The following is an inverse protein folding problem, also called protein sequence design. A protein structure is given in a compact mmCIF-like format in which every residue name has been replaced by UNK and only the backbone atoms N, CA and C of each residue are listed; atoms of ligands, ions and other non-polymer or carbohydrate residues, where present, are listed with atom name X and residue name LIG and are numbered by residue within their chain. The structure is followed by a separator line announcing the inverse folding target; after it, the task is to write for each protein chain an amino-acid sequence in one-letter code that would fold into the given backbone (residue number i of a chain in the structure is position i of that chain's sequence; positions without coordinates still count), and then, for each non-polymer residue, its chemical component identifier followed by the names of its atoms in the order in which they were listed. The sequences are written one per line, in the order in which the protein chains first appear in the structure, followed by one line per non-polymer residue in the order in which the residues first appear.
data_IF_989922508753
#
_entry.id   IF_989922508753
#
_cell.length_a   1.000
_cell.length_b   1.000
_cell.length_c   1.000
_cell.angle_alpha   90.00
_cell.angle_beta   90.00
_cell.angle_gamma   90.00
#
_symmetry.space_group_name_H-M   'P 1'
#
loop_
_entity.id
_entity.type
_entity.pdbx_description
1 polymer ?
#
# COMPACT_ATOMS: atom_id res chain seq x y z
N UNK A 1 -9.06 -26.40 35.69
CA UNK A 1 -8.78 -27.02 34.74
C UNK A 1 -9.42 -26.29 33.06
N UNK A 2 -10.33 -25.46 33.60
CA UNK A 2 -11.01 -24.72 32.11
C UNK A 2 -10.52 -23.49 32.14
N UNK A 3 -9.97 -22.85 32.84
CA UNK A 3 -9.44 -21.26 32.25
C UNK A 3 -8.27 -20.76 31.91
N UNK A 4 -7.24 -22.04 31.24
CA UNK A 4 -6.21 -21.67 30.47
C UNK A 4 -5.96 -21.84 28.97
N UNK A 5 -7.17 -22.49 28.64
CA UNK A 5 -7.39 -22.56 27.46
C UNK A 5 -8.14 -21.31 26.66
N UNK A 6 -8.67 -20.32 27.07
CA UNK A 6 -9.47 -18.56 26.23
C UNK A 6 -7.94 -18.10 26.06
N UNK A 7 -6.88 -18.22 26.27
CA UNK A 7 -5.59 -16.80 25.96
C UNK A 7 -5.17 -17.47 24.52
N UNK A 8 -5.43 -18.43 24.24
CA UNK A 8 -4.87 -19.19 22.87
C UNK A 8 -5.30 -18.82 21.80
N UNK A 9 -6.86 -18.55 21.93
CA UNK A 9 -7.73 -18.24 20.86
C UNK A 9 -7.45 -16.66 20.24
N UNK A 10 -7.05 -16.07 20.59
CA UNK A 10 -7.24 -14.77 20.32
C UNK A 10 -5.55 -14.18 19.45
N UNK A 11 -4.66 -15.25 18.97
CA UNK A 11 -3.88 -15.17 18.19
C UNK A 11 -4.59 -14.98 16.59
N UNK A 12 -5.15 -14.08 16.60
CA UNK A 12 -5.48 -13.66 14.92
C UNK A 12 -4.34 -13.71 14.20
N UNK A 13 -4.90 -14.46 12.83
CA UNK A 13 -3.74 -14.46 11.66
C UNK A 13 -2.93 -12.88 12.05
N UNK A 14 -1.23 -13.19 12.34
CA UNK A 14 -0.77 -12.10 12.46
C UNK A 14 0.03 -11.50 10.92
N UNK A 15 -0.82 -10.24 11.15
CA UNK A 15 -1.08 -9.44 9.74
C UNK A 15 0.27 -8.58 9.77
N UNK A 16 0.97 -9.53 8.81
CA UNK A 16 2.43 -9.01 8.58
C UNK A 16 2.68 -8.47 7.06
N UNK A 17 3.12 -7.03 6.97
CA UNK A 17 3.40 -6.41 6.07
C UNK A 17 4.45 -7.30 5.11
N UNK A 18 4.54 -7.21 3.53
CA UNK A 18 5.29 -8.07 2.40
C UNK A 18 5.55 -7.48 1.94
N UNK A 19 6.37 -7.40 0.77
CA UNK A 19 6.38 -7.37 -0.26
C UNK A 19 5.11 -7.31 -1.23
N UNK A 20 4.81 -6.57 -1.85
CA UNK A 20 3.46 -6.84 -2.83
C UNK A 20 3.77 -7.68 -3.79
N UNK A 21 2.57 -7.75 -4.39
CA UNK A 21 2.81 -8.47 -6.09
C UNK A 21 2.21 -7.38 -6.79
N UNK A 22 2.65 -7.02 -7.42
CA UNK A 22 2.52 -6.11 -8.87
C UNK A 22 2.64 -6.61 -10.16
N UNK A 23 1.49 -6.37 -11.67
CA UNK A 23 1.78 -6.65 -12.75
C UNK A 23 0.98 -5.42 -13.37
N UNK A 24 2.18 -5.12 -14.21
CA UNK A 24 1.73 -3.36 -14.98
C UNK A 24 1.58 -2.22 -13.79
N UNK A 25 2.20 -2.20 -13.26
CA UNK A 25 1.91 -0.96 -12.50
C UNK A 25 0.87 -1.44 -11.30
N UNK A 26 -0.04 -2.51 -11.37
CA UNK A 26 -1.16 -2.59 -10.60
C UNK A 26 -0.77 -3.37 -9.75
N UNK A 27 -1.01 -3.09 -8.44
CA UNK A 27 -1.07 -4.17 -6.72
C UNK A 27 -2.35 -5.32 -7.14
N UNK A 28 -1.74 -6.72 -7.15
CA UNK A 28 -2.58 -7.66 -6.88
C UNK A 28 -3.19 -8.39 -5.44
N UNK A 29 -2.43 -7.58 -4.58
CA UNK A 29 -2.86 -7.90 -3.41
C UNK A 29 -4.39 -7.11 -3.00
N UNK A 30 -5.08 -8.21 -2.50
CA UNK A 30 -6.60 -7.57 -1.82
C UNK A 30 -5.93 -6.92 -0.85
N UNK A 31 -5.30 -7.20 -0.12
CA UNK A 31 -5.08 -6.83 1.71
C UNK A 31 -3.68 -6.24 1.70
N UNK A 32 -3.42 -5.39 2.82
CA UNK A 32 -2.44 -4.86 3.03
C UNK A 32 -2.40 -4.83 4.54
N UNK A 33 -1.56 -5.41 5.16
CA UNK A 33 -2.24 -5.47 6.33
C UNK A 33 -3.06 -5.35 7.74
N UNK A 34 -3.99 -6.05 6.95
CA UNK A 34 -5.24 -5.60 7.42
C UNK A 34 -6.39 -5.13 6.84
N UNK A 35 -5.83 -3.89 5.71
CA UNK A 35 -6.49 -3.30 5.13
C UNK A 35 -6.50 -3.42 3.52
N UNK A 36 -8.14 -3.16 3.52
CA UNK A 36 -8.85 -3.79 1.76
C UNK A 36 -7.95 -2.83 0.64
N UNK A 37 -7.35 -3.64 -0.30
CA UNK A 37 -7.26 -2.73 -1.45
C UNK A 37 -7.81 -3.09 -2.32
N UNK A 38 -8.56 -1.96 -2.44
CA UNK A 38 -9.31 -1.51 -3.88
C UNK A 38 -8.76 -1.19 -5.21
N UNK A 39 -8.70 -1.88 -6.88
CA UNK A 39 -8.23 -1.03 -7.93
C UNK A 39 -9.29 -0.65 -8.88
N UNK A 40 -9.68 0.72 -8.73
CA UNK A 40 -10.09 1.71 -9.61
C UNK A 40 -9.10 2.23 -10.40
N UNK A 41 -8.77 1.70 -11.49
CA UNK A 41 -8.19 2.63 -12.54
C UNK A 41 -9.15 3.19 -13.41
N UNK A 42 -8.80 4.39 -13.51
CA UNK A 42 -9.33 5.56 -13.87
C UNK A 42 -9.39 5.07 -15.29
N UNK A 43 -10.34 5.02 -15.91
CA UNK A 43 -10.46 4.87 -17.77
C UNK A 43 -10.23 6.05 -18.54
N UNK A 44 -9.20 6.30 -19.17
CA UNK A 44 -9.16 7.26 -19.64
C UNK A 44 -9.75 7.78 -21.22
N UNK A 45 -10.15 9.16 -21.31
CA UNK A 45 -11.34 9.57 -22.20
C UNK A 45 -10.69 11.10 -23.05
N UNK A 46 -10.99 11.48 -23.80
CA UNK A 46 -10.55 12.77 -24.16
C UNK A 46 -9.06 13.29 -23.96
N UNK A 47 -8.52 14.07 -23.34
CA UNK A 47 -6.99 14.51 -22.89
C UNK A 47 -7.17 13.84 -21.53
N UNK A 48 -5.58 13.80 -21.66
CA UNK A 48 -5.01 12.39 -20.59
C UNK A 48 -4.98 13.83 -19.41
N UNK A 49 -6.20 14.07 -18.74
CA UNK A 49 -5.93 15.09 -17.41
C UNK A 49 -5.85 13.91 -16.22
N UNK A 50 -6.22 13.15 -16.16
CA UNK A 50 -5.99 12.14 -15.46
C UNK A 50 -4.73 10.58 -15.39
N UNK A 51 -5.50 9.80 -16.45
CA UNK A 51 -4.10 9.13 -16.73
C UNK A 51 -3.59 8.88 -17.71
N UNK A 52 -2.37 9.57 -17.90
CA UNK A 52 -1.41 10.19 -18.55
C UNK A 52 -0.88 9.20 -19.60
N UNK A 53 -1.22 7.59 -19.36
CA UNK A 53 -1.02 6.44 -20.81
C UNK A 53 0.48 6.63 -20.40
N UNK A 54 1.80 7.36 -19.56
CA UNK A 54 2.83 7.53 -20.08
C UNK A 54 3.78 7.58 -18.64
N UNK A 55 4.62 5.92 -18.88
CA UNK A 55 5.21 5.80 -18.11
C UNK A 55 6.52 6.93 -17.77
N UNK A 56 6.46 6.97 -16.21
CA UNK A 56 7.66 7.45 -15.77
C UNK A 56 9.25 6.48 -15.82
N UNK A 57 9.79 6.99 -16.58
CA UNK A 57 10.99 6.75 -16.90
C UNK A 57 11.75 6.31 -15.47
N UNK A 58 12.00 6.30 -14.12
CA UNK A 58 12.11 5.80 -13.26
C UNK A 58 11.54 6.63 -12.42
N UNK A 59 11.00 5.53 -11.14
CA UNK A 59 9.77 5.82 -10.14
C UNK A 59 11.16 5.75 -8.63
N UNK A 60 11.42 7.18 -8.32
CA UNK A 60 12.31 7.62 -6.99
C UNK A 60 12.29 7.73 -5.84
N UNK A 61 10.52 7.47 -5.21
CA UNK A 61 10.13 7.66 -4.05
C UNK A 61 8.87 7.80 -4.60
N UNK A 62 8.36 7.69 -3.30
CA UNK A 62 6.34 8.18 -2.74
C UNK A 62 6.32 9.47 -2.43
N UNK A 63 5.41 10.24 -2.71
CA UNK A 63 5.09 11.63 -2.31
C UNK A 63 3.74 11.57 -1.72
N UNK A 64 3.89 12.06 -0.51
CA UNK A 64 2.67 11.62 0.60
C UNK A 64 1.56 13.04 0.89
N UNK A 65 0.59 13.17 0.65
CA UNK A 65 -0.32 13.98 0.67
C UNK A 65 -1.75 14.35 1.46
N UNK A 66 -2.67 15.25 2.39
CA UNK A 66 -3.67 15.01 2.69
C UNK A 66 -4.70 15.45 1.66
N UNK A 67 -5.82 15.08 1.52
CA UNK A 67 -6.68 15.58 0.64
C UNK A 67 -7.52 16.96 0.65
N UNK A 68 -7.30 17.24 1.86
CA UNK A 68 -7.62 18.84 2.38
C UNK A 68 -9.50 18.21 2.77
N UNK A 69 -9.71 17.37 2.79
CA UNK A 69 -11.55 17.39 2.43
C UNK A 69 -12.28 16.63 3.13
N UNK A 70 -12.15 17.32 4.65
CA UNK A 70 -13.25 17.05 5.96
C UNK A 70 -14.35 16.35 6.23
N UNK A 71 -14.90 16.55 4.47
CA UNK A 71 -16.74 16.30 4.27
C UNK A 71 -16.57 14.61 4.75
N UNK A 72 -17.58 14.38 5.73
CA UNK A 72 -17.80 12.59 5.76
C UNK A 72 -17.87 11.85 4.45
N UNK A 73 -18.13 11.95 3.32
CA UNK A 73 -18.46 11.39 2.23
C UNK A 73 -17.71 11.32 1.16
N UNK A 74 -16.31 12.28 1.90
CA UNK A 74 -15.07 12.29 1.28
C UNK A 74 -13.68 11.67 1.48
N UNK A 75 -14.35 10.37 1.58
CA UNK A 75 -13.68 8.94 1.63
C UNK A 75 -12.95 8.33 0.25
N UNK A 76 -11.95 7.73 0.47
CA UNK A 76 -11.10 7.03 -0.74
C UNK A 76 -12.45 6.75 -2.04
N UNK A 77 -13.11 5.93 -1.75
CA UNK A 77 -13.84 5.77 -3.03
C UNK A 77 -14.74 6.84 -3.68
N UNK A 78 -15.04 8.27 -2.97
CA UNK A 78 -15.61 9.25 -3.51
C UNK A 78 -14.71 9.98 -4.53
N UNK A 79 -13.37 10.04 -4.13
CA UNK A 79 -11.80 10.86 -4.30
C UNK A 79 -11.90 10.06 -5.78
N UNK A 80 -11.86 8.13 -5.93
CA UNK A 80 -11.41 7.46 -6.94
C UNK A 80 -12.47 7.73 -8.11
N UNK A 81 -13.99 7.84 -7.63
CA UNK A 81 -14.86 8.30 -8.75
C UNK A 81 -15.19 10.18 -8.89
N UNK A 82 -14.29 10.92 -8.29
CA UNK A 82 -14.15 12.18 -8.30
C UNK A 82 -13.60 12.10 -9.82
N UNK A 83 -11.87 11.39 -9.51
CA UNK A 83 -10.74 11.46 -10.46
C UNK A 83 -11.58 10.54 -11.71
N UNK A 84 -12.60 9.71 -12.07
CA UNK A 84 -13.08 9.32 -13.37
C UNK A 84 -13.93 10.18 -13.99
N UNK A 85 -14.21 11.68 -12.71
CA UNK A 85 -15.42 11.97 -13.03
C UNK A 85 -14.49 13.51 -13.72
N UNK A 86 -13.14 14.22 -13.63
CA UNK A 86 -12.42 14.83 -13.98
C UNK A 86 -11.73 14.51 -15.16
N UNK A 87 -11.49 12.93 -15.61
CA UNK A 87 -11.19 12.62 -17.13
C UNK A 87 -12.46 12.74 -17.94
N UNK A 88 -13.67 12.05 -17.58
CA UNK A 88 -14.70 12.22 -18.49
C UNK A 88 -15.07 13.64 -18.45
N UNK A 89 -14.64 14.71 -17.65
CA UNK A 89 -15.38 16.19 -18.02
C UNK A 89 -14.05 16.98 -19.06
N UNK A 90 -12.69 16.14 -19.46
CA UNK A 90 -11.92 16.99 -19.66
C UNK A 90 -11.61 18.56 -19.72
N UNK A 91 -11.33 18.46 -18.09
CA UNK A 91 -11.43 20.00 -17.55
C UNK A 91 -10.10 20.70 -16.68
N UNK A 92 -9.66 19.64 -16.29
CA UNK A 92 -8.35 19.65 -15.35
C UNK A 92 -7.27 18.31 -15.07
N UNK A 93 -6.08 18.99 -15.09
CA UNK A 93 -4.71 17.98 -15.23
C UNK A 93 -5.06 17.53 -13.69
N UNK A 94 -5.37 16.48 -13.02
CA UNK A 94 -4.90 16.13 -11.45
C UNK A 94 -5.18 14.64 -11.60
N UNK A 95 -3.94 14.04 -10.81
CA UNK A 95 -4.33 12.56 -10.59
C UNK A 95 -3.10 11.95 -9.65
N UNK A 96 -3.64 10.90 -9.05
CA UNK A 96 -2.86 10.68 -7.85
C UNK A 96 -3.39 8.53 -8.15
N UNK A 97 -2.19 8.22 -7.37
CA UNK A 97 -2.06 6.87 -7.83
C UNK A 97 -2.44 6.24 -6.77
N UNK A 98 -2.99 6.59 -5.01
CA UNK A 98 -3.84 5.89 -4.17
C UNK A 98 -4.07 7.31 -3.38
N UNK A 99 -5.47 6.53 -3.03
CA UNK A 99 -6.22 7.18 -1.93
C UNK A 99 -6.24 6.27 -0.72
N UNK A 100 -6.07 6.79 0.51
CA UNK A 100 -6.01 5.95 1.81
C UNK A 100 -7.15 6.70 3.08
N UNK A 101 -7.76 5.69 3.55
CA UNK A 101 -8.73 6.05 4.23
C UNK A 101 -8.57 5.21 5.66
N UNK A 102 -9.41 5.30 6.79
CA UNK A 102 -9.25 4.84 7.66
C UNK A 102 -9.70 2.91 7.21
N UNK A 103 -10.50 2.74 6.69
CA UNK A 103 -11.08 1.39 6.17
C UNK A 103 -10.41 0.85 4.80
N UNK A 104 -9.94 1.59 3.97
CA UNK A 104 -9.53 1.11 2.92
C UNK A 104 -8.09 1.37 2.18
N UNK A 105 -7.39 1.01 0.70
CA UNK A 105 -6.67 1.66 0.02
C UNK A 105 -6.97 1.53 -1.21
N UNK A 106 -7.01 2.28 -2.16
CA UNK A 106 -8.22 2.64 -3.51
C UNK A 106 -6.66 3.15 -4.46
N UNK A 107 -6.30 2.00 -5.50
CA UNK A 107 -5.75 2.42 -6.52
C UNK A 107 -6.18 3.17 -7.84
N UNK A 108 -5.97 3.95 -8.26
CA UNK A 108 -6.53 4.91 -9.44
C UNK A 108 -5.58 5.29 -10.52
N UNK A 109 -4.79 5.10 -10.65
CA UNK A 109 -3.41 5.03 -11.49
C UNK A 109 -2.32 4.01 -11.41
N UNK A 110 -1.61 2.77 -12.32
CA UNK A 110 -0.45 2.20 -12.11
C UNK A 110 0.41 3.14 -11.60
N UNK A 111 1.43 2.42 -10.84
CA UNK A 111 2.54 2.95 -10.08
C UNK A 111 3.57 3.06 -10.80
N UNK A 112 3.40 2.84 -11.88
CA UNK A 112 4.60 3.10 -13.25
C UNK A 112 4.24 4.03 -14.19
N UNK A 113 3.05 5.02 -14.09
CA UNK A 113 2.63 6.06 -15.03
C UNK A 113 2.32 7.33 -13.89
N UNK A 114 2.81 8.31 -14.98
CA UNK A 114 3.38 9.10 -13.87
C UNK A 114 1.75 10.25 -13.60
N UNK A 115 1.95 11.16 -12.86
CA UNK A 115 0.82 11.61 -12.49
C UNK A 115 0.78 13.72 -12.13
N UNK A 116 -0.48 14.03 -12.27
CA UNK A 116 0.01 15.32 -11.74
C UNK A 116 -0.75 15.76 -10.53
N UNK A 117 0.18 15.38 -9.63
CA UNK A 117 0.05 15.51 -7.93
C UNK A 117 1.20 16.84 -7.29
N UNK A 118 2.20 16.71 -7.65
CA UNK A 118 3.19 17.56 -7.06
C UNK A 118 3.13 19.23 -7.05
N UNK A 119 2.42 19.42 -8.21
CA UNK A 119 2.57 21.71 -8.91
C UNK A 119 3.44 21.41 -8.86
N UNK A 120 4.82 21.01 -9.61
CA UNK A 120 6.19 21.36 -9.76
C UNK A 120 6.45 20.95 -11.59
N UNK A 121 4.82 21.12 -12.10
CA UNK A 121 5.05 21.05 -13.88
C UNK A 121 5.72 19.42 -14.05
N UNK A 122 6.63 19.45 -14.90
CA UNK A 122 7.59 18.29 -15.22
C UNK A 122 9.00 17.88 -14.41
N UNK A 123 8.81 18.05 -13.68
CA UNK A 123 9.57 18.47 -12.59
C UNK A 123 9.64 16.93 -11.57
N UNK A 124 10.47 16.30 -10.90
CA UNK A 124 10.42 14.94 -10.44
C UNK A 124 9.44 14.66 -9.44
N UNK A 125 8.55 15.58 -8.94
CA UNK A 125 7.53 15.05 -8.27
C UNK A 125 6.55 14.64 -8.59
N UNK A 126 5.83 14.90 -9.93
CA UNK A 126 5.00 14.44 -11.03
C UNK A 126 5.93 13.85 -11.51
N UNK A 127 6.53 13.57 -11.87
CA UNK A 127 7.12 12.24 -13.63
C UNK A 127 7.84 11.03 -12.73
N UNK A 128 8.02 11.36 -11.11
CA UNK A 128 8.78 10.00 -10.94
C UNK A 128 8.76 9.67 -9.43
N UNK A 129 7.76 10.19 -8.92
CA UNK A 129 7.18 9.68 -7.98
C UNK A 129 5.84 8.89 -7.39
N UNK A 130 5.58 8.12 -6.83
CA UNK A 130 4.34 7.52 -6.80
C UNK A 130 3.52 8.28 -5.40
N UNK A 131 2.75 8.98 -5.99
CA UNK A 131 1.24 9.54 -4.71
C UNK A 131 0.33 9.22 -4.32
N UNK A 132 0.74 9.30 -2.95
CA UNK A 132 -0.36 8.99 -1.75
C UNK A 132 -1.31 10.16 -1.21
N UNK A 133 -2.76 10.08 -1.59
CA UNK A 133 -3.63 10.86 -0.90
C UNK A 133 -4.10 10.71 0.09
N UNK A 134 -3.72 10.83 1.71
CA UNK A 134 -4.64 10.48 3.06
C UNK A 134 -5.57 11.34 3.48
N UNK A 135 -6.70 10.52 3.20
CA UNK A 135 -8.20 11.07 3.13
C UNK A 135 -8.14 11.93 4.98
N UNK A 136 -9.12 12.86 5.20
CA UNK A 136 -9.29 13.21 5.59
C UNK A 136 -10.99 13.26 6.43
N UNK A 137 -11.66 12.44 5.90
CA UNK A 137 -13.16 12.06 6.13
C UNK A 137 -13.83 11.51 7.64
N UNK A 138 -13.26 11.11 8.62
CA UNK A 138 -13.68 10.24 9.45
C UNK A 138 -11.81 10.28 9.95
N UNK A 139 -11.84 8.98 11.03
CA UNK A 139 -10.44 8.39 11.92
C UNK A 139 -8.94 8.92 10.86
N UNK A 140 -8.36 10.10 11.43
CA UNK A 140 -7.53 10.54 10.21
C UNK A 140 -6.39 9.64 10.84
N UNK A 141 -6.08 9.30 12.55
CA UNK A 141 -4.94 8.65 13.11
C UNK A 141 -5.40 7.08 12.42
N UNK A 142 -6.26 6.45 11.54
CA UNK A 142 -6.17 5.15 11.38
C UNK A 142 -5.63 5.24 10.15
N UNK A 143 -6.63 6.08 9.24
CA UNK A 143 -5.85 6.43 7.69
C UNK A 143 -4.61 6.71 7.58
N UNK A 144 -3.88 7.66 8.05
CA UNK A 144 -2.86 7.98 8.51
C UNK A 144 -1.54 6.97 8.66
N UNK A 145 -2.50 6.13 9.72
CA UNK A 145 -1.62 4.35 10.26
C UNK A 145 -1.48 3.43 8.85
N UNK A 146 -2.38 3.95 7.97
CA UNK A 146 -2.58 2.95 7.04
C UNK A 146 -2.07 3.35 5.92
N UNK A 147 -1.71 4.59 5.32
CA UNK A 147 -0.79 5.09 4.73
C UNK A 147 0.31 5.05 4.80
N UNK A 148 0.86 4.93 6.22
CA UNK A 148 2.38 4.13 6.58
C UNK A 148 2.57 3.11 6.57
N UNK A 149 1.81 1.81 6.86
CA UNK A 149 1.82 0.30 6.05
C UNK A 149 1.64 0.35 4.43
N UNK A 150 0.84 1.55 3.52
CA UNK A 150 0.90 1.25 2.33
C UNK A 150 2.37 1.62 1.70
N UNK A 151 3.07 2.80 2.57
CA UNK A 151 4.65 3.16 2.13
C UNK A 151 5.57 2.37 2.15
N UNK A 152 5.24 1.56 3.62
CA UNK A 152 6.12 0.45 4.08
C UNK A 152 5.94 -0.86 3.25
N UNK A 153 4.79 -1.36 2.56
CA UNK A 153 4.30 -2.46 1.60
C UNK A 153 5.68 -2.10 0.57
N UNK A 154 5.41 -0.70 -0.48
CA UNK A 154 5.92 -0.37 -1.48
C UNK A 154 7.48 -0.02 -1.24
N UNK A 155 7.78 0.48 0.08
CA UNK A 155 9.84 0.30 0.26
C UNK A 155 9.63 -1.23 0.38
N UNK A 156 9.22 -2.02 0.86
CA UNK A 156 9.79 -3.31 1.09
C UNK A 156 9.72 -4.31 -0.57
N UNK A 157 8.62 -3.87 -1.52
CA UNK A 157 8.76 -3.93 -2.67
C UNK A 157 10.24 -3.46 -3.80
N UNK A 158 10.02 -2.00 -3.43
CA UNK A 158 10.70 -0.99 -4.50
C UNK A 158 11.74 -0.42 -3.15
N UNK A 159 12.73 -1.57 -2.81
CA UNK A 159 13.54 -0.53 -1.33
C UNK A 159 14.23 0.88 -1.62
N UNK A 160 14.47 1.08 -2.70
CA UNK A 160 15.64 2.09 -2.97
C UNK A 160 14.52 3.58 -3.01
N UNK A 161 13.09 3.34 -2.79
CA UNK A 161 12.41 4.56 -2.76
C UNK A 161 12.69 5.13 -1.51
N UNK A 162 12.51 6.70 -2.16
CA UNK A 162 12.62 7.97 -1.08
C UNK A 162 10.81 8.04 -0.44
N UNK A 163 10.71 8.73 0.68
CA UNK A 163 9.63 9.36 1.20
C UNK A 163 9.75 11.01 1.33
N UNK A 164 8.71 11.18 0.47
CA UNK A 164 8.63 12.92 0.56
C UNK A 164 7.80 13.25 0.67
N UNK A 165 6.97 14.77 1.15
CA UNK A 165 6.16 15.53 0.87
C UNK A 165 5.74 15.91 -0.41
N UNK A 166 4.41 16.30 -0.29
CA UNK A 166 3.92 17.82 -1.30
C UNK A 166 4.98 18.64 -1.36
N UNK A 167 5.00 19.54 -0.06
CA UNK A 167 5.99 20.93 0.34
C UNK A 167 7.49 20.41 -0.08
N UNK A 168 8.00 19.24 -0.14
CA UNK A 168 9.06 19.50 -0.60
C UNK A 168 9.21 19.63 -2.30
N UNK A 169 8.59 19.52 -3.19
CA UNK A 169 8.55 20.28 -4.32
C UNK A 169 7.77 21.25 -4.90
N UNK A 170 7.45 21.83 -4.23
CA UNK A 170 6.31 23.27 -4.51
C UNK A 170 6.38 23.54 -3.16
N UNK A 171 6.81 23.53 -2.37
CA UNK A 171 6.65 24.61 -1.25
C UNK A 171 4.77 24.16 -0.58
N UNK A 172 4.11 23.77 -1.00
CA UNK A 172 2.51 23.63 -0.50
C UNK A 172 3.10 23.26 0.81
N UNK A 173 2.39 23.79 1.53
CA UNK A 173 2.00 22.92 2.86
C UNK A 173 1.02 22.07 2.94
N UNK A 174 1.19 20.94 2.32
CA UNK A 174 1.22 19.36 2.23
C UNK A 174 1.82 18.78 2.46
N UNK A 175 1.60 17.45 3.10
CA UNK A 175 0.43 16.59 4.16
C UNK A 175 -0.10 17.72 5.21
N UNK A 176 -0.78 18.55 5.24
CA UNK A 176 -1.01 19.41 6.42
C UNK A 176 -1.62 18.80 7.37
N UNK A 177 -1.94 17.93 7.72
CA UNK A 177 -2.30 17.11 9.54
C UNK A 177 -1.11 16.69 9.78
N UNK A 178 -0.04 16.31 8.90
CA UNK A 178 1.02 15.82 9.76
C UNK A 178 2.10 16.93 9.67
N UNK A 179 2.29 17.94 8.56
CA UNK A 179 2.94 18.83 8.81
C UNK A 179 2.54 19.88 10.57
N UNK A 180 1.03 19.99 10.53
CA UNK A 180 0.70 21.23 11.86
C UNK A 180 0.96 20.59 13.32
N UNK A 181 1.35 18.95 13.05
CA UNK A 181 1.92 18.46 14.41
C UNK A 181 3.74 18.53 14.82
N UNK A 182 3.98 19.22 15.62
CA UNK A 182 5.33 19.19 16.02
C UNK A 182 5.97 17.69 15.90
N UNK A 183 7.21 17.80 15.17
CA UNK A 183 7.74 16.68 14.74
C UNK A 183 6.69 15.78 13.77
N UNK A 184 5.76 15.92 13.35
CA UNK A 184 4.64 15.24 12.64
C UNK A 184 5.34 14.08 11.60
N UNK A 185 5.97 14.57 10.64
CA UNK A 185 6.79 14.10 9.34
C UNK A 185 7.68 13.56 10.01
N UNK A 186 8.66 14.02 10.87
CA UNK A 186 9.84 13.31 11.38
C UNK A 186 8.63 11.32 11.94
N UNK A 187 7.90 12.06 13.02
CA UNK A 187 6.95 10.80 13.57
C UNK A 187 6.43 9.94 12.09
N UNK A 188 5.79 10.32 11.40
CA UNK A 188 5.21 9.67 10.31
C UNK A 188 6.22 8.96 9.52
N UNK A 189 7.33 9.48 9.21
CA UNK A 189 8.62 8.76 8.59
C UNK A 189 9.69 7.70 9.48
N UNK A 190 9.70 7.72 10.72
CA UNK A 190 10.23 6.94 11.64
C UNK A 190 8.73 5.32 11.74
N UNK A 191 7.83 5.93 11.59
CA UNK A 191 6.57 4.70 11.44
C UNK A 191 6.50 4.05 10.34
N UNK A 192 7.51 4.50 9.13
CA UNK A 192 7.43 3.56 8.10
C UNK A 192 8.89 3.03 8.17
N UNK A 193 9.60 3.46 8.72
CA UNK A 193 10.76 2.81 8.50
C UNK A 193 10.40 1.42 9.42
N UNK A 194 10.25 1.87 10.58
CA UNK A 194 10.16 0.86 11.42
C UNK A 194 9.14 -0.79 11.29
N UNK A 195 7.88 -0.25 10.73
CA UNK A 195 7.16 -0.96 9.75
C UNK A 195 8.32 -2.33 8.93
N UNK A 196 8.73 -1.38 7.97
CA UNK A 196 9.55 -2.25 7.16
C UNK A 196 10.98 -2.82 7.86
N UNK A 197 11.21 -2.45 8.88
CA UNK A 197 12.24 -3.24 9.57
C UNK A 197 11.76 -4.50 10.32
N UNK A 198 10.58 -4.34 11.13
CA UNK A 198 9.95 -5.25 11.65
C UNK A 198 9.17 -6.14 11.31
N UNK A 199 9.04 -5.92 9.25
CA UNK A 199 8.83 -6.65 8.55
C UNK A 199 9.84 -7.57 8.07
N UNK A 200 11.17 -6.71 8.08
CA UNK A 200 12.65 -7.80 7.69
C UNK A 200 12.95 -8.61 8.80
N UNK A 201 12.49 -8.28 10.32
CA UNK A 201 12.74 -9.41 11.53
C UNK A 201 12.08 -10.61 11.27
N UNK A 202 10.22 -10.41 10.77
CA UNK A 202 9.78 -11.60 10.69
C UNK A 202 9.89 -12.47 9.29
N UNK A 203 11.25 -12.63 9.27
CA UNK A 203 11.54 -13.78 8.38
C UNK A 203 12.11 -15.13 8.59
N UNK A 204 11.37 -16.12 8.00
CA UNK A 204 12.31 -17.85 8.14
C UNK A 204 12.84 -17.80 6.97
N UNK A 205 14.75 -18.08 6.51
CA UNK A 205 15.17 -18.52 5.50
C UNK A 205 15.11 -19.83 5.28
N UNK A 206 13.80 -20.08 4.51
CA UNK A 206 13.83 -21.92 3.77
C UNK A 206 15.06 -22.28 2.86
N UNK A 207 15.73 -23.39 2.74
CA UNK A 207 16.62 -24.32 1.93
C UNK A 207 15.36 -25.07 1.51
N UNK A 208 15.27 -25.47 0.42
CA UNK A 208 14.51 -26.54 -0.62
C UNK A 208 15.57 -26.74 -1.25
N UNK A 209 15.67 -28.23 -1.28
CA UNK A 209 16.67 -28.69 -2.47
C UNK A 209 18.01 -27.83 -3.18
N UNK A 210 18.62 -27.11 -2.15
CA UNK A 210 19.80 -26.30 -2.21
C UNK A 210 19.11 -24.64 -3.01
N UNK A 211 17.91 -24.71 -3.03
CA UNK A 211 17.55 -23.08 -3.52
C UNK A 211 16.80 -22.73 -2.01
N UNK A 212 17.41 -21.13 -1.97
CA UNK A 212 17.00 -20.43 -0.79
C UNK A 212 16.15 -19.07 -1.05
N UNK A 213 15.05 -19.53 -0.35
CA UNK A 213 13.95 -18.50 0.10
C UNK A 213 13.50 -17.92 1.20
N UNK A 214 13.22 -16.91 0.86
CA UNK A 214 12.49 -15.89 2.28
C UNK A 214 11.16 -15.87 2.07
N UNK A 215 10.91 -16.36 3.21
CA UNK A 215 9.41 -16.74 3.96
C UNK A 215 8.80 -15.54 4.87
N UNK A 216 7.78 -14.80 4.82
CA UNK A 216 7.42 -14.09 6.04
C UNK A 216 7.21 -15.26 7.35
N UNK A 217 7.44 -15.49 8.61
CA UNK A 217 7.59 -15.83 9.37
C UNK A 217 8.35 -15.75 10.40
N UNK A 218 8.48 -16.52 11.41
CA UNK A 218 8.94 -16.68 12.94
C UNK A 218 9.58 -18.01 13.45
N UNK A 219 10.63 -17.67 14.60
CA UNK A 219 10.81 -18.70 14.98
C UNK A 219 10.46 -18.54 16.70
N UNK A 220 9.57 -19.55 17.28
CA UNK A 220 9.36 -19.61 18.90
C UNK A 220 9.64 -20.83 19.14
N UNK A 221 10.44 -21.16 19.87
CA UNK A 221 10.43 -22.34 20.93
C UNK A 221 11.04 -23.19 19.92
N UNK A 222 12.15 -22.78 19.24
CA UNK A 222 12.70 -23.54 17.85
C UNK A 222 11.97 -24.76 17.34
N UNK A 223 10.23 -23.67 16.83
CA UNK A 223 10.06 -24.34 15.74
C UNK A 223 9.70 -22.99 14.84
N UNK A 224 9.80 -23.56 13.70
CA UNK A 224 9.53 -22.44 12.23
C UNK A 224 8.61 -22.38 12.31
N UNK A 225 7.63 -21.25 12.37
CA UNK A 225 5.92 -20.78 11.94
C UNK A 225 6.36 -19.89 10.32
N UNK A 226 5.64 -20.27 9.35
CA UNK A 226 5.69 -20.11 8.07
C UNK A 226 4.27 -19.83 7.49
N UNK A 227 3.52 -19.03 6.63
CA UNK A 227 2.32 -19.05 5.84
C UNK A 227 2.67 -20.17 4.53
N UNK A 228 1.33 -20.90 5.11
CA UNK A 228 1.57 -22.36 4.17
C UNK A 228 1.06 -21.98 2.90
N UNK A 229 0.35 -21.06 2.63
CA UNK A 229 0.09 -19.90 1.10
C UNK A 229 1.25 -20.29 0.37
N UNK A 230 2.29 -19.14 1.04
CA UNK A 230 3.50 -18.64 0.89
C UNK A 230 4.58 -19.90 0.69
N UNK A 231 4.67 -20.57 1.15
CA UNK A 231 5.60 -22.20 0.49
C UNK A 231 4.89 -22.69 -0.07
N UNK A 232 3.77 -22.95 -0.56
CA UNK A 232 3.48 -24.30 -1.48
C UNK A 232 3.21 -23.22 -3.05
N UNK A 233 2.70 -21.69 -2.74
CA UNK A 233 3.08 -21.47 -3.93
C UNK A 233 4.38 -20.89 -4.38
N UNK A 234 5.18 -20.31 -3.62
CA UNK A 234 6.60 -20.10 -3.95
C UNK A 234 7.61 -20.94 -3.63
N UNK A 235 7.69 -21.55 -2.70
CA UNK A 235 8.38 -23.04 -2.64
C UNK A 235 8.62 -23.80 -3.47
N UNK A 236 7.28 -24.76 -3.34
CA UNK A 236 6.79 -25.93 -4.03
C UNK A 236 5.87 -25.67 -5.67
N UNK A 237 5.57 -24.69 -6.06
CA UNK A 237 4.93 -23.82 -7.14
C UNK A 237 3.65 -24.34 -7.28
N UNK A 238 2.73 -24.30 -6.32
CA UNK A 238 1.53 -24.60 -6.04
C UNK A 238 0.48 -23.91 -6.22
N UNK A 239 -0.64 -24.00 -6.54
CA UNK A 239 -1.97 -23.39 -6.16
C UNK A 239 -2.23 -23.49 -5.18
N UNK A 240 -2.93 -22.36 -4.17
CA UNK A 240 -3.97 -22.80 -3.03
C UNK A 240 -4.88 -21.78 -2.35
N UNK A 241 -5.85 -22.81 -2.26
CA UNK A 241 -7.50 -21.98 -2.43
C UNK A 241 -7.39 -22.26 -0.88
N UNK A 242 -8.93 -21.03 -0.52
CA UNK A 242 -9.54 -21.18 0.90
C UNK A 242 -10.77 -21.77 0.69
N UNK A 243 -11.31 -23.19 0.81
CA UNK A 243 -12.56 -23.19 1.07
C UNK A 243 -13.37 -22.80 2.59
N UNK A 244 -14.28 -21.56 2.56
CA UNK A 244 -14.90 -21.03 3.04
C UNK A 244 -15.72 -21.70 3.76
N UNK A 245 -16.54 -22.72 3.42
CA UNK A 245 -17.49 -23.72 3.87
C UNK A 245 -17.07 -24.43 4.42
N UNK A 246 -16.18 -25.52 4.18
CA UNK A 246 -15.63 -26.33 4.82
C UNK A 246 -14.06 -25.89 5.71
N UNK A 247 -13.76 -24.67 5.90
CA UNK A 247 -12.77 -24.36 6.69
C UNK A 247 -11.55 -25.11 6.17
N UNK A 248 -10.95 -25.47 4.75
CA UNK A 248 -9.95 -26.26 4.41
C UNK A 248 -9.11 -25.62 4.03
N UNK A 249 -7.85 -25.46 3.76
CA UNK A 249 -6.96 -25.04 2.97
C UNK A 249 -6.99 -25.98 1.76
N UNK A 250 -6.84 -25.66 0.67
CA UNK A 250 -7.01 -26.55 -0.66
C UNK A 250 -5.39 -26.20 -1.43
N UNK A 251 -4.63 -27.12 -1.51
CA UNK A 251 -3.48 -26.96 -1.75
C UNK A 251 -3.78 -28.29 -3.82
N UNK A 252 -3.04 -27.61 -4.97
CA UNK A 252 -2.98 -28.24 -6.22
C UNK A 252 -2.03 -27.79 -6.93
N UNK A 253 -1.79 -29.10 -7.88
CA UNK A 253 -0.39 -28.15 -9.22
C UNK A 253 -1.17 -27.72 -9.80
N UNK A 254 -0.05 -26.79 -10.52
CA UNK A 254 -0.56 -25.76 -11.99
C UNK A 254 -0.83 -26.06 -12.68
#
# INVERSE_FOLDING_TARGET
MAELTSQANQRGRQKMLKPLTVIDGIIQDKEIDGIRVNIAIVQPRGKRNVRTLVKMTEVIGITNHNTANTAPTAGSEAHARYLQGLENADKEYKSVHFFVDADRIIQCVPIDEFCYHAGDGNGDGNRKTISVEICENGNYAKAESNAQKLNAALLLTYPNLKIYKHQDWSGKFCPRRILARPNGWQEFTAGIVKLVEDAKKNVVKVNYNGQMYELAGQVIDNKNYVGIREMAEKVFGKIVEWDSKNKVVVIMDK
#
